data_IF_162192438866
#
_entry.id   IF_162192438866
#
_cell.length_a   1.000
_cell.length_b   1.000
_cell.length_c   1.000
_cell.angle_alpha   90.00
_cell.angle_beta   90.00
_cell.angle_gamma   90.00
#
_symmetry.space_group_name_H-M   'P 1'
#
loop_
_entity.id
_entity.type
_entity.pdbx_description
1 polymer ?
#
# COMPACT_ATOMS: atom_id res chain seq x y z
N UNK A 1 18.76 -4.47 11.03
CA UNK A 1 18.51 -4.75 9.78
C UNK A 1 18.10 -3.09 9.22
N UNK A 2 18.93 -3.01 8.13
CA UNK A 2 18.25 -1.64 7.41
C UNK A 2 16.46 -1.53 6.87
N UNK A 3 16.61 -0.52 7.11
CA UNK A 3 14.81 -0.02 6.68
C UNK A 3 14.75 -0.37 5.09
N UNK A 4 13.61 -1.04 4.60
CA UNK A 4 13.76 -1.12 3.49
C UNK A 4 12.85 -0.03 2.93
N UNK A 5 13.53 0.82 2.02
CA UNK A 5 12.69 2.34 1.36
C UNK A 5 13.47 2.22 0.04
N UNK A 6 13.68 1.48 -0.65
CA UNK A 6 13.80 1.00 -2.18
C UNK A 6 12.30 0.72 -2.97
N UNK A 7 12.61 1.95 -3.61
CA UNK A 7 10.81 1.74 -4.41
C UNK A 7 10.79 0.67 -5.44
N UNK A 8 9.83 -0.10 -5.72
CA UNK A 8 9.21 -0.93 -5.78
C UNK A 8 7.99 -1.09 -6.81
N UNK A 9 8.08 -0.92 -8.23
CA UNK A 9 7.19 -0.90 -9.11
C UNK A 9 5.51 -1.72 -8.81
N UNK A 10 4.67 -0.81 -8.78
CA UNK A 10 3.39 -1.91 -9.07
C UNK A 10 2.45 -1.20 -10.03
N UNK A 11 2.01 -2.91 -10.57
CA UNK A 11 0.86 -2.40 -11.48
C UNK A 11 -0.57 -3.60 -11.05
N UNK A 12 -0.97 -2.53 -10.80
CA UNK A 12 -2.65 -3.41 -10.94
C UNK A 12 -3.74 -2.76 -11.72
N UNK A 13 -4.26 -4.07 -11.85
CA UNK A 13 -5.55 -4.45 -12.86
C UNK A 13 -6.81 -4.47 -11.85
N UNK A 14 -7.47 -3.13 -11.69
CA UNK A 14 -8.76 -3.16 -10.83
C UNK A 14 -9.57 -3.43 -11.50
N UNK A 15 -10.75 -4.22 -10.99
CA UNK A 15 -12.07 -4.67 -10.95
C UNK A 15 -12.98 -4.16 -10.20
N UNK A 16 -13.27 -5.26 -9.04
CA UNK A 16 -14.57 -5.19 -8.68
C UNK A 16 -14.20 -5.04 -7.49
N UNK A 17 -12.83 -6.13 -7.09
CA UNK A 17 -11.86 -6.39 -5.67
C UNK A 17 -10.66 -5.44 -5.75
N UNK A 18 -9.55 -5.70 -4.49
CA UNK A 18 -8.67 -5.05 -4.59
C UNK A 18 -7.61 -5.73 -5.33
N UNK A 19 -6.55 -5.20 -5.69
CA UNK A 19 -5.37 -6.16 -5.72
C UNK A 19 -3.96 -6.02 -4.96
N UNK A 20 -3.52 -7.05 -4.94
CA UNK A 20 -2.00 -6.92 -4.20
C UNK A 20 -0.58 -7.07 -4.60
N UNK A 21 0.03 -6.08 -3.94
CA UNK A 21 1.53 -6.02 -4.65
C UNK A 21 2.32 -7.51 -4.35
N UNK A 22 3.72 -7.60 -4.71
CA UNK A 22 4.30 -8.99 -4.00
C UNK A 22 4.38 -8.68 -2.45
N UNK A 23 5.18 -9.58 -1.64
CA UNK A 23 5.71 -9.19 -0.18
C UNK A 23 6.77 -8.88 0.04
N UNK A 24 7.35 -7.94 0.84
CA UNK A 24 7.93 -7.33 1.50
C UNK A 24 8.53 -7.13 2.85
N UNK A 25 10.00 -7.34 2.90
CA UNK A 25 9.81 -7.29 4.78
C UNK A 25 9.87 -5.59 5.16
N UNK A 26 9.21 -5.48 6.34
CA UNK A 26 8.88 -4.28 6.98
C UNK A 26 9.84 -4.31 7.90
N UNK A 27 10.64 -3.24 8.48
CA UNK A 27 11.75 -3.42 9.17
C UNK A 27 12.02 -2.61 10.21
N UNK A 28 11.12 -1.51 10.31
CA UNK A 28 10.67 -0.42 11.62
C UNK A 28 9.34 0.15 11.44
N UNK A 29 9.07 0.89 12.30
CA UNK A 29 7.67 1.80 12.72
C UNK A 29 7.75 2.45 11.73
N UNK A 30 8.58 2.98 10.56
CA UNK A 30 7.52 4.05 9.84
C UNK A 30 6.81 3.47 9.26
N UNK A 31 6.10 4.47 8.58
CA UNK A 31 4.72 4.19 7.61
C UNK A 31 5.24 3.78 6.12
N UNK A 32 4.37 3.07 5.37
CA UNK A 32 4.18 2.38 4.13
C UNK A 32 4.50 3.65 3.28
N UNK A 33 5.14 3.84 2.16
CA UNK A 33 5.54 5.28 1.35
C UNK A 33 4.59 4.38 0.09
N UNK A 34 3.99 5.31 -0.33
CA UNK A 34 3.13 5.41 -1.73
C UNK A 34 3.27 6.48 -2.80
N UNK A 35 3.71 6.28 -3.97
CA UNK A 35 3.83 7.06 -4.73
C UNK A 35 3.11 6.93 -6.26
N UNK A 36 1.63 6.99 -6.29
CA UNK A 36 0.89 6.69 -7.93
C UNK A 36 1.25 7.28 -8.93
N UNK A 37 1.70 6.91 -9.70
CA UNK A 37 2.15 7.79 -11.43
C UNK A 37 0.93 7.84 -12.28
N UNK A 38 0.07 7.04 -11.85
CA UNK A 38 -0.76 6.45 -13.14
C UNK A 38 -2.14 5.50 -12.53
N UNK A 39 -3.24 6.19 -12.00
CA UNK A 39 -4.42 5.97 -11.89
C UNK A 39 -5.61 6.16 -12.92
N UNK A 40 -6.61 5.71 -12.47
CA UNK A 40 -8.25 5.17 -13.35
C UNK A 40 -9.13 6.64 -13.05
N UNK A 41 -9.94 7.10 -13.46
CA UNK A 41 -10.57 7.93 -12.97
C UNK A 41 -11.48 7.84 -11.86
N UNK A 42 -11.56 7.02 -11.72
CA UNK A 42 -12.72 6.42 -10.63
C UNK A 42 -11.71 6.36 -9.17
N UNK A 43 -10.06 6.51 -9.26
CA UNK A 43 -9.75 6.97 -8.15
C UNK A 43 -8.92 5.20 -7.55
N UNK A 44 -7.87 5.72 -6.69
CA UNK A 44 -7.59 3.83 -5.92
C UNK A 44 -7.37 4.98 -4.54
N UNK A 45 -7.85 3.61 -3.96
CA UNK A 45 -7.49 3.82 -2.68
C UNK A 45 -6.78 2.67 -2.05
N UNK A 46 -5.57 2.67 -1.16
CA UNK A 46 -4.35 1.92 -0.61
C UNK A 46 -4.71 1.34 0.79
N UNK A 47 -4.31 0.40 0.55
CA UNK A 47 -4.00 -0.17 2.36
C UNK A 47 -2.78 -1.29 2.43
N UNK A 48 -1.95 -0.88 3.40
CA UNK A 48 -1.05 -1.52 3.99
C UNK A 48 -1.76 -2.96 4.39
N UNK A 49 -0.78 -4.77 4.03
CA UNK A 49 -1.72 -5.74 4.78
C UNK A 49 -0.44 -6.28 5.63
N UNK A 50 -0.54 -6.62 6.56
CA UNK A 50 0.62 -7.75 7.71
C UNK A 50 0.42 -9.45 7.47
N UNK A 51 0.92 -9.84 7.05
CA UNK A 51 1.36 -11.07 7.31
C UNK A 51 1.54 -12.07 8.45
N UNK A 52 0.92 -12.67 9.15
CA UNK A 52 0.99 -13.24 10.06
C UNK A 52 1.88 -14.97 10.21
N UNK A 53 1.90 -15.71 9.19
CA UNK A 53 2.24 -16.67 8.85
C UNK A 53 1.15 -17.48 7.64
N UNK A 54 -0.16 -17.36 7.93
CA UNK A 54 -1.15 -17.68 7.97
C UNK A 54 -2.43 -17.18 6.87
N UNK A 55 -2.08 -15.59 7.65
CA UNK A 55 -3.92 -14.50 7.06
C UNK A 55 -2.83 -13.58 7.04
N UNK A 56 -3.62 -12.72 6.10
CA UNK A 56 -3.26 -11.18 5.96
C UNK A 56 -4.41 -10.41 6.52
N UNK A 57 -3.42 -9.53 7.16
CA UNK A 57 -4.63 -8.49 8.18
C UNK A 57 -4.20 -6.84 7.48
N UNK A 58 -5.22 -6.12 7.45
CA UNK A 58 -4.96 -4.86 6.91
C UNK A 58 -4.74 -3.92 8.18
N UNK A 59 -3.38 -3.27 8.61
CA UNK A 59 -2.96 -2.42 9.20
C UNK A 59 -3.24 -0.96 9.06
N UNK A 60 -3.78 -0.87 8.42
CA UNK A 60 -4.37 0.82 7.61
C UNK A 60 -4.61 1.21 8.88
N UNK A 61 -4.28 2.52 9.19
CA UNK A 61 -5.13 3.26 10.25
C UNK A 61 -6.24 4.06 9.58
N UNK A 62 -7.17 3.44 9.79
CA UNK A 62 -8.89 4.10 9.35
C UNK A 62 -9.42 3.10 7.84
N UNK A 63 -8.34 1.92 8.02
CA UNK A 63 -8.44 1.08 6.80
C UNK A 63 -8.17 1.31 5.31
N UNK A 64 -8.56 2.44 4.54
CA UNK A 64 -8.19 2.50 3.43
C UNK A 64 -8.01 4.24 3.17
N UNK A 65 -7.02 4.39 2.40
CA UNK A 65 -6.70 5.58 1.82
C UNK A 65 -6.57 5.95 0.59
N UNK A 66 -7.69 6.94 0.07
CA UNK A 66 -7.19 7.57 -1.27
C UNK A 66 -5.96 8.04 -1.41
N UNK A 67 -5.18 7.95 -2.42
CA UNK A 67 -3.80 9.07 -2.96
C UNK A 67 -3.71 9.09 -4.06
N UNK A 68 -4.15 10.09 -4.15
CA UNK A 68 -4.04 11.37 -5.80
C UNK A 68 -3.08 10.33 -6.90
N UNK A 69 -2.83 10.12 -7.64
CA UNK A 69 -1.63 9.75 -8.84
C UNK A 69 -1.23 11.78 -9.03
N UNK A 70 0.50 11.10 -8.92
CA UNK A 70 1.30 12.44 -9.02
C UNK A 70 1.46 13.30 -7.68
N UNK A 71 0.95 12.30 -6.30
CA UNK A 71 1.56 12.43 -5.07
C UNK A 71 2.20 11.47 -4.49
N UNK A 72 3.17 11.81 -3.75
CA UNK A 72 3.60 11.13 -2.64
C UNK A 72 3.49 11.15 -1.25
N UNK A 73 3.07 10.31 -0.42
CA UNK A 73 2.24 10.17 0.85
C UNK A 73 3.04 9.27 1.29
N UNK A 74 2.79 9.08 2.41
CA UNK A 74 3.03 8.39 4.01
C UNK A 74 1.35 7.36 4.36
N UNK A 75 1.52 6.08 4.14
CA UNK A 75 0.56 6.02 4.14
C UNK A 75 0.73 4.72 5.57
N UNK A 76 0.40 5.42 7.06
CA UNK A 76 0.79 4.91 7.93
C UNK A 76 -0.16 4.13 8.56
N UNK A 77 0.19 2.53 9.55
CA UNK A 77 -0.03 1.50 9.07
C UNK A 77 0.82 1.06 10.46
N UNK A 78 -0.11 -0.11 11.45
CA UNK A 78 0.31 -0.40 12.34
C UNK A 78 0.99 -1.88 12.02
N UNK A 79 2.23 -2.43 11.03
CA UNK A 79 2.35 -3.25 10.48
C UNK A 79 2.95 -3.67 11.46
N UNK A 80 4.04 -2.98 11.91
CA UNK A 80 5.41 -3.48 12.66
C UNK A 80 4.94 -3.42 14.13
N UNK A 81 4.19 -2.45 14.77
CA UNK A 81 3.33 -2.35 15.75
C UNK A 81 3.15 -3.63 16.63
N UNK A 82 1.68 -4.59 15.08
CA UNK A 82 1.14 -5.45 15.70
C UNK A 82 1.89 -6.88 15.24
N UNK A 83 2.72 -7.03 14.82
CA UNK A 83 4.13 -7.75 15.03
C UNK A 83 4.71 -7.87 16.16
N UNK A 84 4.80 -7.15 16.83
CA UNK A 84 5.20 -6.90 18.22
C UNK A 84 6.70 -6.72 17.59
N UNK A 85 6.49 -5.44 17.31
CA UNK A 85 7.89 -4.68 16.83
C UNK A 85 8.75 -5.60 16.47
N UNK A 86 8.53 -6.47 15.59
CA UNK A 86 9.77 -7.45 14.85
C UNK A 86 9.35 -7.24 13.53
N UNK A 87 10.35 -7.22 12.44
CA UNK A 87 10.78 -7.69 10.99
C UNK A 87 9.30 -8.57 10.82
N UNK A 88 8.21 -8.00 9.49
CA UNK A 88 7.17 -8.89 9.39
C UNK A 88 7.10 -8.65 7.92
N UNK A 89 6.62 -9.58 7.28
CA UNK A 89 6.25 -9.56 5.84
C UNK A 89 4.84 -8.96 5.79
N UNK A 90 4.88 -7.91 4.53
CA UNK A 90 4.06 -6.84 4.14
C UNK A 90 3.55 -7.13 2.75
N UNK A 91 2.53 -6.28 2.76
CA UNK A 91 2.65 -5.76 0.81
C UNK A 91 1.18 -4.45 0.77
N UNK A 92 1.21 -4.03 -0.50
CA UNK A 92 0.38 -3.27 -0.37
C UNK A 92 -0.60 -3.48 -1.29
N UNK A 93 -2.06 -3.19 -1.13
CA UNK A 93 -2.98 -3.39 -1.53
C UNK A 93 -3.63 -1.90 -2.38
N UNK A 94 -4.50 -2.12 -3.38
CA UNK A 94 -5.44 -1.13 -4.16
C UNK A 94 -6.93 -1.45 -4.64
N UNK A 95 -7.56 -0.88 -4.37
CA UNK A 95 -8.80 -1.24 -4.93
C UNK A 95 -9.48 -0.05 -5.52
N UNK A 96 -10.25 0.04 -6.68
CA UNK A 96 -11.22 1.33 -7.13
C UNK A 96 -11.53 2.44 -5.64
N UNK A 97 -11.78 3.77 -5.91
CA UNK A 97 -12.36 4.22 -4.94
C UNK A 97 -13.98 4.11 -4.90
N UNK A 98 -14.20 4.16 -6.10
CA UNK A 98 -15.78 3.96 -6.67
C UNK A 98 -15.94 3.20 -8.37
N UNK A 99 -16.71 2.85 -8.48
CA UNK A 99 -16.90 2.31 -9.37
C UNK A 99 -16.51 0.63 -9.75
N UNK A 100 -16.37 0.07 -10.93
CA UNK A 100 -15.91 -1.60 -11.08
C UNK A 100 -16.82 -2.06 -12.15
N UNK A 101 -15.71 -2.84 -12.76
CA UNK A 101 -16.34 -3.45 -13.56
C UNK A 101 -15.57 -5.20 -13.43
N UNK A 102 -16.64 -5.98 -13.59
CA UNK A 102 -16.02 -7.69 -13.71
C UNK A 102 -15.44 -8.03 -14.90
N UNK A 103 -15.49 -7.29 -16.20
CA UNK A 103 -15.65 -7.22 -17.45
C UNK A 103 -14.45 -6.37 -17.58
N UNK A 104 -13.93 -5.27 -17.29
CA UNK A 104 -13.02 -5.01 -17.44
C UNK A 104 -12.30 -3.78 -17.03
N UNK A 105 -10.55 -4.61 -16.38
CA UNK A 105 -9.54 -3.82 -15.70
C UNK A 105 -8.98 -2.49 -15.95
N UNK A 106 -9.25 -1.48 -14.48
CA UNK A 106 -8.70 -0.37 -15.21
C UNK A 106 -7.25 -0.36 -14.21
N UNK A 107 -6.48 -0.17 -15.24
CA UNK A 107 -4.59 0.09 -14.56
C UNK A 107 -4.54 1.08 -13.97
N UNK A 108 -3.80 0.74 -12.84
CA UNK A 108 -3.39 2.19 -11.72
C UNK A 108 -1.24 1.26 -11.80
N UNK A 109 -0.31 2.63 -11.53
CA UNK A 109 0.42 1.87 -11.52
C UNK A 109 1.36 2.98 -10.63
N UNK A 110 2.47 3.04 -10.21
CA UNK A 110 3.54 3.29 -9.14
C UNK A 110 4.40 2.69 -8.46
N UNK A 111 5.03 3.35 -7.37
CA UNK A 111 5.67 2.92 -6.70
C UNK A 111 5.40 2.66 -5.06
N UNK A 112 6.35 1.88 -4.33
CA UNK A 112 6.04 1.59 -3.12
C UNK A 112 6.81 1.50 -2.02
N UNK A 113 7.09 0.98 -0.97
CA UNK A 113 8.19 0.71 0.17
C UNK A 113 7.35 0.60 1.30
N UNK A 114 7.86 -0.83 1.77
CA UNK A 114 7.21 -0.99 3.23
C UNK A 114 7.54 -0.07 4.03
N UNK A 115 9.01 0.45 4.06
CA UNK A 115 9.19 1.69 4.99
C UNK A 115 9.86 3.24 4.27
N UNK A 116 9.63 4.18 4.91
CA UNK A 116 9.66 5.41 4.65
C UNK A 116 10.99 6.20 4.85
N UNK A 117 11.85 6.84 3.79
CA UNK A 117 12.84 7.40 3.79
C UNK A 117 12.46 8.98 3.69
N UNK A 118 12.96 10.14 4.53
CA UNK A 118 12.23 11.21 4.39
C UNK A 118 10.83 12.20 5.03
N UNK A 119 10.38 12.71 4.45
CA UNK A 119 9.47 13.33 4.58
C UNK A 119 7.93 13.42 3.98
N UNK A 120 6.89 12.90 4.15
CA UNK A 120 5.93 13.09 3.18
C UNK A 120 4.77 13.62 4.23
N UNK A 121 3.43 13.81 3.10
CA UNK A 121 2.50 14.12 4.26
C UNK A 121 1.84 12.72 4.48
N UNK A 122 1.13 12.68 5.11
CA UNK A 122 0.38 11.73 5.30
C UNK A 122 -1.26 11.19 5.09
N UNK A 123 -1.17 10.30 3.88
CA UNK A 123 -2.91 10.06 3.40
C UNK A 123 -3.57 9.44 4.16
N UNK A 124 -3.57 9.49 5.58
CA UNK A 124 -4.85 8.71 6.46
C UNK A 124 -4.37 9.33 7.88
#
# INVERSE_FOLDING_TARGET
VSADTADKLYTFSLYTSEANTGSYYKDNSSSVYVNPTMSPANGVQFAGYRYDGATWYNETIGGWAYIAAGTKRRLRTNIYENAGYKRTLCRLSGKLLSGGSPYEGKIARGYWSPDTAGSYPAAN
#
